data_IF_882338141407
#
_entry.id   IF_882338141407
#
_cell.length_a   1.000
_cell.length_b   1.000
_cell.length_c   1.000
_cell.angle_alpha   90.00
_cell.angle_beta   90.00
_cell.angle_gamma   90.00
#
_symmetry.space_group_name_H-M   'P 1'
#
loop_
_entity.id
_entity.type
_entity.pdbx_description
1 polymer ?
#
# COMPACT_ATOMS: atom_id res chain seq x y z
N UNK A 1 1.37 0.05 -16.75
CA UNK A 1 0.11 0.32 -16.41
C UNK A 1 -0.53 -0.68 -15.04
N UNK A 2 -0.40 -1.87 -15.53
CA UNK A 2 -0.33 -3.36 -14.28
C UNK A 2 0.62 -2.54 -13.34
N UNK A 3 1.80 -2.24 -13.89
CA UNK A 3 2.76 -1.50 -12.86
C UNK A 3 2.05 -0.04 -12.71
N UNK A 4 1.54 0.58 -11.85
CA UNK A 4 1.18 -0.06 -10.35
C UNK A 4 0.07 -0.15 -9.87
N UNK A 5 -0.99 -0.29 -10.74
CA UNK A 5 -2.61 -0.35 -10.94
C UNK A 5 -3.02 -2.13 -10.04
N UNK A 6 -2.25 -2.85 -10.47
CA UNK A 6 -2.37 -4.27 -10.51
C UNK A 6 -2.74 -4.07 -8.56
N UNK A 7 -1.41 -3.82 -7.63
CA UNK A 7 -0.92 -3.77 -6.71
C UNK A 7 -2.41 -3.00 -5.85
N UNK A 8 -2.07 -1.60 -6.24
CA UNK A 8 -3.44 -0.77 -5.40
C UNK A 8 -4.91 -1.38 -5.95
N UNK A 9 -5.04 -2.65 -6.65
CA UNK A 9 -6.77 -3.09 -7.09
C UNK A 9 -6.40 -4.32 -5.65
N UNK A 10 -5.13 -4.88 -5.29
CA UNK A 10 -4.91 -5.77 -4.56
C UNK A 10 -4.75 -5.25 -3.18
N UNK A 11 -4.50 -3.99 -3.07
CA UNK A 11 -4.73 -3.66 -1.62
C UNK A 11 -6.40 -2.92 -1.36
N UNK A 12 -7.07 -2.89 -2.48
CA UNK A 12 -8.15 -2.36 -2.31
C UNK A 12 -9.04 -3.42 -1.56
N UNK A 13 -8.77 -4.67 -2.60
CA UNK A 13 -9.28 -5.87 -2.67
C UNK A 13 -8.94 -6.77 -1.23
N UNK A 14 -8.00 -6.14 -0.53
CA UNK A 14 -7.53 -6.89 0.76
C UNK A 14 -8.19 -5.85 1.72
N UNK A 15 -8.44 -4.41 2.19
CA UNK A 15 -8.70 -3.94 2.74
C UNK A 15 -10.54 -3.93 2.69
N UNK A 16 -10.91 -4.33 1.28
CA UNK A 16 -12.40 -4.84 1.54
C UNK A 16 -12.74 -6.17 1.79
N UNK A 17 -12.13 -7.33 1.61
CA UNK A 17 -12.22 -8.33 2.60
C UNK A 17 -12.00 -8.24 4.22
N UNK A 18 -11.23 -7.35 4.49
CA UNK A 18 -11.07 -7.37 6.17
C UNK A 18 -12.03 -6.33 6.50
N UNK A 19 -12.87 -5.58 6.15
CA UNK A 19 -13.53 -5.10 6.39
C UNK A 19 -15.12 -5.55 6.64
N UNK A 20 -15.02 -6.43 5.26
CA UNK A 20 -16.61 -7.32 5.26
C UNK A 20 -16.11 -8.67 6.32
N UNK A 21 -15.33 -8.96 6.97
CA UNK A 21 -15.07 -10.01 7.67
C UNK A 21 -14.60 -9.55 8.89
N UNK A 22 -15.31 -8.80 9.80
CA UNK A 22 -14.64 -8.53 11.01
C UNK A 22 -14.79 -9.46 12.43
N UNK A 23 -14.65 -11.05 11.91
CA UNK A 23 -14.49 -12.00 12.16
C UNK A 23 -12.85 -12.38 12.53
N UNK A 24 -12.08 -11.86 11.53
CA UNK A 24 -10.78 -11.65 10.98
C UNK A 24 -9.87 -10.38 11.92
N UNK A 25 -9.57 -11.14 13.31
CA UNK A 25 -8.76 -10.16 14.21
C UNK A 25 -7.25 -9.52 13.13
N UNK A 26 -7.59 -8.23 13.61
CA UNK A 26 -6.35 -7.40 12.80
C UNK A 26 -5.97 -6.00 13.26
N UNK A 27 -4.81 -5.48 13.76
CA UNK A 27 -4.61 -4.27 14.15
C UNK A 27 -5.34 -3.36 13.51
N UNK A 28 -4.88 -1.77 13.79
CA UNK A 28 -4.39 -0.73 12.71
C UNK A 28 -3.34 -0.86 10.91
N UNK A 29 -4.38 -0.94 10.21
CA UNK A 29 -4.07 -1.11 8.65
C UNK A 29 -3.80 0.48 8.11
N UNK A 30 -2.42 1.09 7.76
CA UNK A 30 -2.54 1.99 7.17
C UNK A 30 -2.24 1.79 5.44
N UNK A 31 -2.74 2.72 4.68
CA UNK A 31 -2.00 2.77 3.32
C UNK A 31 -2.10 3.43 2.81
N UNK A 32 -1.04 4.20 1.87
CA UNK A 32 -0.41 5.61 1.63
C UNK A 32 -0.59 4.90 0.04
N UNK A 33 -1.03 5.78 -1.03
CA UNK A 33 -0.23 5.39 -2.36
C UNK A 33 0.37 6.79 -2.77
N UNK A 34 1.12 7.24 -3.13
CA UNK A 34 1.82 8.35 -3.56
C UNK A 34 2.09 8.37 -5.00
N UNK A 35 2.15 9.34 -5.28
CA UNK A 35 2.29 9.55 -6.79
C UNK A 35 3.14 10.19 -7.12
N UNK A 36 3.34 9.75 -8.50
CA UNK A 36 5.02 9.83 -9.48
C UNK A 36 6.60 9.39 -9.13
N UNK A 37 6.03 8.05 -8.78
CA UNK A 37 7.01 7.28 -8.40
C UNK A 37 7.77 6.74 -9.91
N UNK A 38 7.23 6.70 -10.86
CA UNK A 38 7.96 6.67 -12.24
C UNK A 38 8.78 7.91 -12.73
N UNK A 39 8.15 9.05 -12.12
CA UNK A 39 9.22 10.44 -12.05
C UNK A 39 10.46 10.65 -11.04
N UNK A 40 10.85 9.27 -10.63
CA UNK A 40 12.11 9.65 -9.66
C UNK A 40 11.43 9.10 -8.08
N UNK A 41 10.83 8.83 -7.48
CA UNK A 41 10.21 8.55 -6.24
C UNK A 41 9.51 9.91 -6.00
N UNK A 42 9.41 10.97 -6.18
CA UNK A 42 8.74 12.61 -6.11
C UNK A 42 7.78 12.09 -5.04
N UNK A 43 6.96 11.48 -5.02
CA UNK A 43 5.81 10.68 -4.05
C UNK A 43 6.51 10.90 -2.67
N UNK A 44 7.24 9.63 -3.13
CA UNK A 44 8.00 9.16 -1.56
C UNK A 44 8.88 9.72 -1.44
N UNK A 45 9.72 10.75 -1.32
CA UNK A 45 10.26 11.74 -1.35
C UNK A 45 9.59 13.13 -0.47
N UNK A 46 8.30 13.57 -0.63
CA UNK A 46 7.59 14.11 -0.13
C UNK A 46 6.53 13.84 0.88
N UNK A 47 6.61 12.29 1.28
CA UNK A 47 6.30 11.59 2.03
C UNK A 47 6.46 11.15 3.63
N UNK A 48 5.40 12.26 3.93
CA UNK A 48 5.89 12.29 5.48
C UNK A 48 5.39 11.21 6.47
N UNK A 49 6.57 10.21 6.83
CA UNK A 49 6.21 9.05 7.43
C UNK A 49 5.86 8.91 9.01
N UNK A 50 6.53 10.37 9.61
CA UNK A 50 5.85 10.68 10.87
C UNK A 50 4.15 10.78 10.97
N UNK A 51 3.94 11.57 10.00
CA UNK A 51 2.39 11.67 10.03
C UNK A 51 2.15 10.65 9.46
N UNK A 52 2.04 9.47 8.89
CA UNK A 52 1.68 8.24 8.36
C UNK A 52 1.48 7.06 9.43
N UNK A 53 2.70 7.47 10.84
CA UNK A 53 2.33 6.78 12.24
C UNK A 53 2.07 5.30 12.17
N UNK A 54 3.11 4.89 11.24
CA UNK A 54 3.22 3.31 11.33
C UNK A 54 4.57 2.55 11.63
N UNK A 55 4.70 2.20 12.58
CA UNK A 55 5.41 1.28 12.71
C UNK A 55 7.15 0.84 11.60
N UNK A 56 6.41 0.19 10.23
CA UNK A 56 6.73 -0.73 9.45
C UNK A 56 5.46 -0.60 8.49
N UNK A 57 6.17 -0.83 7.28
CA UNK A 57 5.19 -0.90 6.02
C UNK A 57 5.94 -1.96 5.25
N UNK A 58 5.51 -2.07 4.13
CA UNK A 58 5.59 -3.06 2.81
C UNK A 58 5.90 -2.28 1.68
N UNK A 59 6.03 -2.16 0.86
CA UNK A 59 5.84 -1.45 0.02
C UNK A 59 5.34 -2.90 -1.42
N UNK A 60 4.24 -2.64 -1.78
CA UNK A 60 3.54 -3.59 -3.12
C UNK A 60 3.71 -2.98 -4.48
N UNK A 61 5.49 -3.21 -4.86
CA UNK A 61 5.64 -2.34 -6.21
C UNK A 61 6.74 -3.63 -6.75
N UNK A 62 5.98 -5.20 -6.89
CA UNK A 62 6.85 -6.18 -7.60
C UNK A 62 6.08 -6.72 -8.57
N UNK A 63 7.29 -7.26 -9.22
CA UNK A 63 6.71 -7.44 -10.37
C UNK A 63 6.14 -9.55 -10.41
N UNK A 64 6.78 -9.91 -9.61
CA UNK A 64 6.57 -11.42 -9.85
C UNK A 64 6.20 -11.81 -8.27
N UNK A 65 5.88 -13.18 -8.80
CA UNK A 65 5.52 -14.01 -6.39
C UNK A 65 6.38 -13.91 -5.98
N UNK A 66 6.69 -13.63 -4.97
CA UNK A 66 7.51 -13.84 -3.75
C UNK A 66 8.80 -12.92 -4.09
N UNK A 67 8.62 -11.52 -4.55
CA UNK A 67 9.86 -10.45 -4.13
C UNK A 67 9.35 -9.82 -2.81
#
# INVERSE_FOLDING_TARGET
GADDKAALAAIMNALQFLISHPEIRHGEVKVGFVPDEEQGLRGAKAFDVSEFGADFGYTLDCCGIGE
#
